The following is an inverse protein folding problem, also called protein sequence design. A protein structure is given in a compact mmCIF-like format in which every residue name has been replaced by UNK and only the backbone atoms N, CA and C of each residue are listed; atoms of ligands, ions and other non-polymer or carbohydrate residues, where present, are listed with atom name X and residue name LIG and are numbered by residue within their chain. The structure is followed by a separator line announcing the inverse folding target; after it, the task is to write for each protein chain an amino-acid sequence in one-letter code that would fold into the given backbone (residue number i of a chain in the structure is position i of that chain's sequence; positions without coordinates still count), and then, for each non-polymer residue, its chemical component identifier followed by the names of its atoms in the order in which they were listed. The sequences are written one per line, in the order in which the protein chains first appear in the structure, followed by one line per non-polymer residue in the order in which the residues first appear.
data_IF_288914563945
#
_entry.id   IF_288914563945
#
_cell.length_a   1.000
_cell.length_b   1.000
_cell.length_c   1.000
_cell.angle_alpha   90.00
_cell.angle_beta   90.00
_cell.angle_gamma   90.00
#
_symmetry.space_group_name_H-M   'P 1'
#
loop_
_entity.id
_entity.type
_entity.pdbx_description
1 polymer ?
#
# COMPACT_ATOMS: atom_id res chain seq x y z
N UNK A 1 18.31 9.92 20.34
CA UNK A 1 16.87 11.01 21.12
C UNK A 1 16.86 11.76 20.47
N UNK A 2 16.03 12.19 20.28
CA UNK A 2 15.45 13.58 19.76
C UNK A 2 13.60 13.89 20.31
N UNK A 3 13.77 14.55 20.61
CA UNK A 3 12.11 15.10 21.57
C UNK A 3 11.30 15.57 20.61
N UNK A 4 10.13 15.14 20.00
CA UNK A 4 8.88 16.16 19.30
C UNK A 4 8.12 16.63 19.85
N UNK A 5 8.69 18.07 20.33
CA UNK A 5 7.06 19.15 20.84
C UNK A 5 6.10 19.03 20.33
N UNK A 6 4.67 18.22 20.63
CA UNK A 6 3.52 18.95 20.68
C UNK A 6 2.95 20.43 21.31
N UNK A 7 2.98 20.98 19.64
CA UNK A 7 2.29 22.25 20.03
C UNK A 7 0.79 22.12 19.86
N UNK A 8 -0.07 21.42 20.80
CA UNK A 8 -2.01 22.11 20.75
C UNK A 8 -2.15 23.52 21.19
N UNK A 9 -2.10 24.16 20.13
CA UNK A 9 -2.57 25.31 20.64
C UNK A 9 -4.11 25.50 20.47
N UNK A 10 -4.76 24.77 20.34
CA UNK A 10 -6.46 24.90 20.08
C UNK A 10 -7.10 23.51 20.63
N UNK A 11 -8.40 23.24 21.62
CA UNK A 11 -8.99 21.82 22.60
C UNK A 11 -10.01 21.93 21.41
N UNK A 12 -9.82 20.80 20.33
CA UNK A 12 -10.59 20.50 19.35
C UNK A 12 -10.44 20.37 17.95
N UNK A 13 -9.35 20.69 17.49
CA UNK A 13 -8.86 20.31 15.94
C UNK A 13 -8.27 19.80 16.24
N UNK A 14 -7.82 18.64 16.14
CA UNK A 14 -6.58 17.92 15.62
C UNK A 14 -6.55 18.01 14.19
N UNK A 15 -6.34 18.39 13.59
CA UNK A 15 -6.72 18.63 11.83
C UNK A 15 -4.89 17.51 12.03
N UNK A 16 -4.71 16.44 11.77
CA UNK A 16 -3.85 15.42 11.53
C UNK A 16 -3.38 16.10 9.79
N UNK A 17 -1.98 17.29 10.12
CA UNK A 17 -1.29 17.42 9.37
C UNK A 17 -0.79 15.88 8.78
N UNK A 18 -1.22 15.21 7.96
CA UNK A 18 -0.07 14.04 7.43
C UNK A 18 0.57 15.16 6.49
N UNK A 19 1.25 16.07 6.95
CA UNK A 19 2.53 16.45 5.45
C UNK A 19 3.58 15.56 6.10
N UNK A 20 3.98 14.66 5.72
CA UNK A 20 5.09 13.63 6.43
C UNK A 20 5.02 12.36 6.51
N UNK A 21 4.03 11.52 5.94
CA UNK A 21 3.83 9.83 5.86
C UNK A 21 4.33 9.77 4.22
N UNK A 22 6.07 9.73 4.56
CA UNK A 22 6.68 9.10 3.37
C UNK A 22 6.21 7.27 2.63
N UNK A 23 6.23 7.25 1.62
CA UNK A 23 5.61 6.12 1.15
C UNK A 23 5.85 4.81 1.85
N UNK A 24 4.63 4.22 1.90
CA UNK A 24 4.44 2.78 2.78
C UNK A 24 5.40 1.54 2.60
N UNK A 25 6.61 1.33 2.38
CA UNK A 25 7.21 0.40 2.07
C UNK A 25 6.39 -0.98 1.80
N UNK A 26 6.31 -1.30 0.37
CA UNK A 26 5.66 -2.81 0.10
C UNK A 26 7.11 -3.77 0.19
N UNK A 27 6.67 -5.26 0.20
CA UNK A 27 6.90 -6.33 -0.44
C UNK A 27 6.24 -7.47 -0.96
N UNK A 28 6.71 -7.38 -2.30
CA UNK A 28 5.85 -8.91 -2.75
C UNK A 28 6.38 -9.98 -1.90
N UNK A 29 5.62 -10.96 -1.47
CA UNK A 29 6.03 -12.77 -0.99
C UNK A 29 5.45 -12.99 -2.13
N UNK A 30 6.35 -14.03 -3.10
CA UNK A 30 5.77 -14.94 -4.03
C UNK A 30 5.82 -15.88 -3.68
N UNK A 31 6.17 -16.45 -2.39
CA UNK A 31 6.21 -17.74 -1.78
C UNK A 31 4.72 -18.41 -1.59
N UNK A 32 3.84 -18.91 -2.70
CA UNK A 32 2.96 -20.41 -2.55
C UNK A 32 2.00 -20.59 -1.08
N UNK A 33 0.78 -20.30 -1.61
CA UNK A 33 -0.46 -20.48 -1.29
C UNK A 33 -0.37 -22.12 0.22
N UNK A 34 0.79 -22.80 -0.42
CA UNK A 34 0.95 -23.88 0.46
C UNK A 34 1.19 -24.11 1.49
N UNK A 35 1.84 -23.29 2.32
CA UNK A 35 2.67 -23.03 3.52
C UNK A 35 2.55 -21.98 4.19
N UNK A 36 2.07 -22.68 6.07
CA UNK A 36 1.64 -21.44 6.73
C UNK A 36 2.85 -20.87 7.46
N UNK A 37 3.43 -19.35 5.96
CA UNK A 37 4.21 -18.89 7.15
C UNK A 37 3.67 -17.78 8.13
N UNK A 38 4.20 -18.26 9.29
CA UNK A 38 3.74 -17.56 10.50
C UNK A 38 3.87 -16.32 10.67
N UNK A 39 3.95 -15.39 9.19
CA UNK A 39 4.16 -13.85 8.86
C UNK A 39 2.96 -13.50 8.59
N UNK A 40 2.84 -12.28 9.41
CA UNK A 40 1.11 -11.88 9.27
C UNK A 40 1.45 -11.13 7.12
N UNK A 41 1.01 -11.86 6.73
CA UNK A 41 1.02 -11.89 5.11
C UNK A 41 -0.75 -11.12 4.86
N UNK A 42 -0.37 -10.02 4.58
CA UNK A 42 -1.76 -8.99 3.79
C UNK A 42 -2.28 -8.87 2.60
N UNK A 43 -2.93 -10.08 2.16
CA UNK A 43 -3.51 -10.46 1.07
C UNK A 43 -4.52 -9.36 0.36
N UNK A 44 -4.32 -8.57 -0.85
CA UNK A 44 -4.36 -7.72 -1.88
C UNK A 44 -4.92 -8.24 -2.97
N UNK A 45 -5.78 -8.00 -3.65
CA UNK A 45 -6.58 -7.93 -4.86
C UNK A 45 -6.93 -6.42 -5.61
N UNK A 46 -6.01 -6.43 -6.57
CA UNK A 46 -6.02 -5.76 -7.44
C UNK A 46 -7.20 -5.12 -8.29
N UNK A 47 -8.21 -4.26 -7.76
CA UNK A 47 -9.18 -3.85 -9.06
C UNK A 47 -9.47 -3.03 -9.94
N UNK A 48 -9.75 -3.04 -11.21
CA UNK A 48 -9.66 -2.21 -11.92
C UNK A 48 -11.13 -0.84 -11.58
N UNK A 49 -11.82 -1.35 -10.93
CA UNK A 49 -13.11 -0.45 -10.36
C UNK A 49 -13.12 0.08 -8.91
N UNK A 50 -12.70 1.72 -9.13
CA UNK A 50 -12.07 2.61 -8.52
C UNK A 50 -13.32 2.45 -6.72
N UNK A 51 -14.98 2.59 -7.64
CA UNK A 51 -16.06 2.55 -6.39
C UNK A 51 -16.09 1.40 -5.52
N UNK A 52 -15.26 -0.04 -5.94
CA UNK A 52 -16.26 -0.91 -5.27
C UNK A 52 -14.15 -1.27 -4.62
N UNK A 53 -13.33 -0.56 -4.74
CA UNK A 53 -12.15 -0.52 -3.48
C UNK A 53 -12.41 -0.23 -2.11
N UNK A 54 -11.32 -0.93 -1.64
CA UNK A 54 -11.37 -0.53 0.01
C UNK A 54 -10.59 0.37 -0.13
N UNK A 55 -9.48 0.72 -0.68
CA UNK A 55 -8.54 1.55 -0.62
C UNK A 55 -7.90 1.68 -1.67
N UNK A 56 -7.56 3.10 -2.11
CA UNK A 56 -7.05 3.73 -3.61
C UNK A 56 -5.77 4.03 -3.26
N UNK A 57 -4.51 3.48 -3.95
CA UNK A 57 -3.06 3.41 -3.61
C UNK A 57 -2.63 3.93 -5.07
N UNK A 58 -1.43 5.25 -4.44
CA UNK A 58 -0.64 5.64 -5.27
C UNK A 58 0.54 4.93 -5.16
N UNK A 59 1.31 4.39 -6.16
CA UNK A 59 2.79 3.86 -6.13
C UNK A 59 3.36 4.78 -6.48
N UNK A 60 4.45 5.43 -5.38
CA UNK A 60 5.28 6.87 -5.85
C UNK A 60 6.53 5.87 -6.81
N UNK A 61 7.00 4.88 -6.36
CA UNK A 61 8.19 3.91 -7.05
C UNK A 61 8.97 2.99 -6.43
N UNK A 62 10.11 2.76 -6.65
CA UNK A 62 11.28 1.69 -6.00
C UNK A 62 11.55 2.29 -4.55
N UNK A 63 11.47 1.61 -3.07
CA UNK A 63 11.90 2.01 -2.30
C UNK A 63 13.71 1.43 -1.94
N UNK A 64 14.16 2.54 -1.58
CA UNK A 64 15.52 2.85 -1.31
C UNK A 64 16.45 2.14 -0.31
N UNK A 65 15.51 1.45 0.91
CA UNK A 65 16.23 1.45 1.86
C UNK A 65 14.64 1.41 2.30
N UNK A 66 14.11 -0.34 3.40
CA UNK A 66 13.15 -0.22 4.17
C UNK A 66 13.83 -1.64 5.16
N UNK A 67 13.71 -1.34 6.66
CA UNK A 67 14.03 -2.09 7.60
C UNK A 67 13.17 -3.21 7.87
N UNK A 68 11.95 -2.64 7.43
CA UNK A 68 10.66 -3.51 7.99
C UNK A 68 9.20 -3.29 7.08
N UNK A 69 9.76 -3.87 5.71
CA UNK A 69 8.27 -3.58 4.86
C UNK A 69 7.07 -4.51 4.88
N UNK A 70 5.91 -3.56 4.59
CA UNK A 70 4.74 -4.52 5.00
C UNK A 70 5.00 -5.77 3.60
N UNK A 71 4.89 -6.75 4.24
CA UNK A 71 4.75 -7.84 3.28
C UNK A 71 2.97 -8.26 2.18
N UNK A 72 3.07 -8.31 0.96
CA UNK A 72 2.10 -7.94 0.56
C UNK A 72 1.96 -9.67 -0.33
N UNK A 73 0.70 -10.10 -0.61
CA UNK A 73 0.42 -11.34 -1.49
C UNK A 73 -0.52 -11.22 -2.37
N UNK A 74 -0.45 -11.17 -3.15
CA UNK A 74 -1.60 -10.76 -4.58
C UNK A 74 -2.24 -12.07 -4.78
N UNK A 75 -3.24 -11.63 -4.48
CA UNK A 75 -4.92 -13.12 -4.44
C UNK A 75 -5.56 -12.63 -5.89
N UNK A 76 -6.15 -14.34 -6.42
CA UNK A 76 -6.47 -14.12 -8.15
C UNK A 76 -7.76 -13.74 -7.52
N UNK A 77 -8.71 -14.07 -6.59
CA UNK A 77 -9.91 -13.53 -6.18
C UNK A 77 -10.44 -12.61 -5.12
N UNK A 78 -11.18 -11.47 -5.28
CA UNK A 78 -11.41 -10.38 -4.17
C UNK A 78 -11.80 -10.97 -2.71
N UNK A 79 -12.45 -12.25 -2.87
CA UNK A 79 -13.08 -12.69 -1.54
C UNK A 79 -11.98 -13.30 -0.35
N UNK A 80 -10.91 -13.42 -0.96
CA UNK A 80 -9.97 -14.14 -0.84
C UNK A 80 -8.80 -12.71 0.06
N UNK A 81 -9.13 -11.79 -0.69
CA UNK A 81 -8.05 -10.39 -0.08
C UNK A 81 -8.67 -10.19 1.63
N UNK A 82 -7.92 -9.62 2.16
CA UNK A 82 -8.10 -8.93 3.28
C UNK A 82 -8.54 -7.63 2.79
N UNK A 83 -7.88 -6.97 1.39
CA UNK A 83 -8.27 -5.57 1.04
C UNK A 83 -8.18 -5.53 -0.16
N UNK A 84 -9.35 -4.98 -1.00
CA UNK A 84 -9.62 -4.56 -2.41
C UNK A 84 -8.82 -3.38 -2.58
N UNK A 85 -7.44 -3.03 -3.54
CA UNK A 85 -6.74 -2.02 -4.04
C UNK A 85 -7.17 -1.88 -5.57
N UNK A 86 -7.55 -0.23 -5.53
CA UNK A 86 -7.54 0.52 -6.90
C UNK A 86 -6.01 1.21 -6.65
N UNK A 87 -5.64 1.17 -8.10
CA UNK A 87 -3.85 2.03 -8.29
C UNK A 87 -4.51 2.98 -9.35
N UNK A 88 -4.25 4.29 -8.62
CA UNK A 88 -4.50 5.23 -9.33
C UNK A 88 -2.84 6.09 -9.44
N UNK A 89 -3.25 7.05 -10.30
CA UNK A 89 -1.94 7.60 -10.48
C UNK A 89 -2.04 8.90 -10.36
N UNK A 90 -3.13 9.49 -9.79
CA UNK A 90 -2.99 10.79 -8.92
C UNK A 90 -2.67 10.70 -7.43
N UNK A 91 -1.56 10.74 -7.05
CA UNK A 91 -1.43 10.75 -5.59
C UNK A 91 -2.21 11.33 -4.33
N UNK A 92 -2.59 12.64 -5.08
CA UNK A 92 -3.78 13.44 -3.97
C UNK A 92 -4.82 13.22 -3.20
N UNK A 93 -5.13 11.85 -4.20
CA UNK A 93 -6.48 11.42 -3.67
C UNK A 93 -6.42 10.23 -3.09
N UNK A 94 -5.22 9.48 -3.43
CA UNK A 94 -5.09 8.20 -2.94
C UNK A 94 -4.94 8.15 -1.29
N UNK A 95 -5.86 7.06 -0.67
CA UNK A 95 -5.88 6.89 0.83
C UNK A 95 -3.94 6.23 1.15
N UNK A 96 -3.37 6.07 0.44
CA UNK A 96 -2.29 5.47 0.60
C UNK A 96 -1.34 5.87 -0.17
N UNK A 97 0.17 6.27 0.15
CA UNK A 97 1.01 6.27 -0.78
C UNK A 97 2.13 5.09 -0.46
N UNK A 98 2.56 4.04 -1.69
CA UNK A 98 3.10 2.94 -1.46
C UNK A 98 4.78 3.53 -2.38
N UNK A 99 5.41 3.21 -1.36
CA UNK A 99 6.80 2.42 -2.29
C UNK A 99 7.27 1.04 -2.46
N UNK A 100 7.54 0.31 -3.70
CA UNK A 100 8.06 -1.03 -3.90
C UNK A 100 9.43 -1.43 -3.61
N UNK A 101 9.59 -2.03 -2.78
CA UNK A 101 11.51 -2.65 -2.20
C UNK A 101 11.49 -3.77 -3.27
N UNK A 102 10.69 -4.50 -3.61
CA UNK A 102 11.15 -5.81 -4.94
C UNK A 102 10.00 -5.43 -5.95
N UNK A 103 10.10 -4.46 -6.61
CA UNK A 103 9.14 -4.54 -7.83
C UNK A 103 9.73 -5.89 -9.10
N UNK A 104 10.84 -6.16 -8.70
CA UNK A 104 11.08 -7.70 -9.99
C UNK A 104 10.15 -8.80 -9.54
N UNK A 105 10.32 -9.03 -8.08
CA UNK A 105 9.09 -9.88 -7.93
C UNK A 105 7.53 -9.74 -7.90
N UNK A 106 7.23 -8.56 -8.26
CA UNK A 106 5.86 -8.48 -8.19
C UNK A 106 4.90 -9.08 -9.05
N UNK A 107 3.96 -9.99 -8.97
CA UNK A 107 3.05 -10.86 -9.60
C UNK A 107 2.55 -10.03 -10.62
N UNK A 108 1.93 -10.82 -12.20
CA UNK A 108 1.15 -10.08 -13.23
C UNK A 108 0.17 -9.22 -13.03
N UNK A 109 -0.81 -9.83 -12.18
CA UNK A 109 -1.47 -8.91 -11.69
C UNK A 109 -1.14 -7.71 -11.09
N UNK A 110 -0.39 -7.49 -10.18
CA UNK A 110 -0.34 -6.05 -9.68
C UNK A 110 0.35 -5.21 -11.05
N UNK A 111 1.10 -5.58 -11.94
CA UNK A 111 1.70 -4.81 -13.21
C UNK A 111 0.12 -4.55 -13.67
N UNK A 112 -0.51 -5.28 -14.31
CA UNK A 112 -1.71 -5.17 -14.99
C UNK A 112 -2.97 -4.25 -14.34
N UNK A 113 -3.24 -4.02 -13.38
CA UNK A 113 -3.39 -3.05 -12.23
C UNK A 113 -2.92 -1.61 -12.66
N UNK A 114 -1.28 -1.75 -12.25
CA UNK A 114 -0.97 -0.42 -12.10
C UNK A 114 -0.59 -0.23 -13.72
N UNK A 115 -0.76 -0.71 -14.67
CA UNK A 115 -0.48 0.46 -16.09
C UNK A 115 -2.35 0.46 -16.43
N UNK A 116 -3.66 -0.26 -15.99
CA UNK A 116 -5.00 0.34 -16.24
C UNK A 116 -4.97 1.61 -15.21
N UNK A 117 -4.45 1.94 -14.41
CA UNK A 117 -4.07 3.35 -13.44
C UNK A 117 -4.94 4.26 -14.33
N UNK A 118 -6.23 5.16 -13.81
CA UNK A 118 -6.56 6.13 -14.91
C UNK A 118 -5.75 7.29 -14.45
N UNK A 119 -5.58 8.53 -15.27
CA UNK A 119 -5.93 9.97 -14.56
C UNK A 119 -6.52 10.50 -13.59
#
# INVERSE_FOLDING_TARGET
MMIGAVLCAVPGLCVAQSMGQGALPVRFDPERFDEASEVDQFHVFFTDRELLADETWYVVGRCETAPEPASLTVVAFEHLADTTVYLTSYGYTADRQVCIVNPDDAPTAFWRAYEKRTP
#
